data_IF_943336862759
#
_entry.id   IF_943336862759
#
_cell.length_a   1.000
_cell.length_b   1.000
_cell.length_c   1.000
_cell.angle_alpha   90.00
_cell.angle_beta   90.00
_cell.angle_gamma   90.00
#
_symmetry.space_group_name_H-M   'P 1'
#
loop_
_entity.id
_entity.type
_entity.pdbx_description
1 polymer ?
#
# COMPACT_ATOMS: atom_id res chain seq x y z
N UNK A 1 -14.25 17.62 14.38
CA UNK A 1 -15.10 18.90 14.93
C UNK A 1 -16.02 18.17 16.05
N UNK A 2 -16.98 17.18 15.82
CA UNK A 2 -17.69 16.74 17.03
C UNK A 2 -17.23 16.12 17.91
N UNK A 3 -16.39 15.48 17.24
CA UNK A 3 -14.80 14.20 18.12
C UNK A 3 -14.69 15.13 19.21
N UNK A 4 -13.86 16.25 18.40
CA UNK A 4 -13.00 17.05 19.49
C UNK A 4 -13.68 17.75 20.39
N UNK A 5 -14.77 18.48 20.14
CA UNK A 5 -15.65 18.95 20.85
C UNK A 5 -16.21 18.13 22.22
N UNK A 6 -16.44 16.67 21.97
CA UNK A 6 -17.27 16.02 22.77
C UNK A 6 -15.86 15.52 23.97
N UNK A 7 -14.55 15.29 23.08
CA UNK A 7 -13.39 14.84 24.06
C UNK A 7 -13.23 16.28 24.99
N UNK A 8 -13.40 17.60 24.44
CA UNK A 8 -13.02 19.03 25.86
C UNK A 8 -14.40 18.92 27.16
N UNK A 9 -15.59 18.54 26.25
CA UNK A 9 -16.78 18.87 27.26
C UNK A 9 -16.31 17.49 28.20
N UNK A 10 -16.23 16.46 27.61
CA UNK A 10 -15.97 15.07 28.62
C UNK A 10 -14.51 15.87 29.61
N UNK A 11 -13.87 16.61 29.24
CA UNK A 11 -12.70 16.41 29.89
C UNK A 11 -13.38 18.25 30.84
N UNK A 12 -14.20 18.55 30.36
CA UNK A 12 -14.37 19.52 31.40
C UNK A 12 -15.54 19.32 32.32
N UNK A 13 -16.76 18.18 32.15
CA UNK A 13 -17.58 17.86 32.38
C UNK A 13 -17.04 17.10 33.91
N UNK A 14 -16.00 16.02 33.40
CA UNK A 14 -15.75 14.77 33.97
C UNK A 14 -14.62 14.90 34.95
N UNK A 15 -13.63 15.94 35.30
CA UNK A 15 -12.60 16.01 35.85
C UNK A 15 -12.14 15.98 36.96
N UNK A 16 -13.41 16.13 37.93
CA UNK A 16 -13.22 16.68 39.20
C UNK A 16 -13.76 14.74 39.84
N UNK A 17 -13.97 14.35 39.02
CA UNK A 17 -15.17 12.94 39.28
C UNK A 17 -14.15 11.42 39.24
N UNK A 18 -13.55 12.07 38.00
CA UNK A 18 -12.53 10.78 37.33
C UNK A 18 -11.24 11.43 36.82
N UNK A 19 -10.37 10.10 36.80
CA UNK A 19 -8.85 10.58 36.50
C UNK A 19 -8.52 10.81 35.07
N UNK A 20 -9.18 11.89 34.72
CA UNK A 20 -9.22 11.77 33.36
C UNK A 20 -7.83 11.44 32.89
N UNK A 21 -6.62 11.06 33.26
CA UNK A 21 -4.96 10.79 32.92
C UNK A 21 -5.09 10.04 32.06
N UNK A 22 -5.66 8.58 32.30
CA UNK A 22 -6.06 7.76 31.55
C UNK A 22 -7.19 7.46 30.55
N UNK A 23 -7.82 8.80 30.09
CA UNK A 23 -8.64 9.17 28.82
C UNK A 23 -7.65 9.24 27.76
N UNK A 24 -7.29 8.38 26.86
CA UNK A 24 -6.61 8.55 25.59
C UNK A 24 -7.51 8.95 24.48
N UNK A 25 -7.34 10.07 24.29
CA UNK A 25 -8.07 10.99 23.06
C UNK A 25 -7.11 10.54 21.85
N UNK A 26 -8.15 10.04 20.85
CA UNK A 26 -7.73 9.67 19.55
C UNK A 26 -6.67 10.82 18.78
N UNK A 27 -5.92 10.49 17.76
CA UNK A 27 -5.33 11.83 16.91
C UNK A 27 -6.52 12.12 15.82
N UNK A 28 -6.75 12.98 15.43
CA UNK A 28 -7.19 13.55 14.14
C UNK A 28 -6.22 13.91 13.24
N UNK A 29 -6.49 12.60 11.70
CA UNK A 29 -5.72 12.92 10.89
C UNK A 29 -6.58 13.14 9.60
N UNK A 30 -6.34 15.07 9.59
CA UNK A 30 -7.45 15.21 8.47
C UNK A 30 -6.67 15.05 6.98
N UNK A 31 -7.45 14.70 6.14
CA UNK A 31 -6.92 14.65 4.78
C UNK A 31 -7.56 15.50 3.95
N UNK A 32 -6.68 16.04 2.98
CA UNK A 32 -7.72 16.94 1.75
C UNK A 32 -8.81 16.09 0.97
N UNK A 33 -9.44 16.98 0.28
CA UNK A 33 -10.30 16.48 -0.87
C UNK A 33 -10.55 15.69 -1.96
N UNK A 34 -10.49 14.90 -1.63
CA UNK A 34 -10.81 13.98 -3.12
C UNK A 34 -11.35 14.20 -4.33
N UNK A 35 -11.03 14.84 -5.23
CA UNK A 35 -11.35 15.51 -6.23
C UNK A 35 -12.19 14.54 -7.11
N UNK A 36 -13.63 14.26 -7.82
CA UNK A 36 -14.58 13.37 -8.30
C UNK A 36 -13.62 14.18 -10.07
N UNK A 37 -13.33 13.61 -10.69
CA UNK A 37 -13.30 14.33 -12.02
C UNK A 37 -13.22 15.90 -12.11
N UNK A 38 -11.98 15.83 -11.08
CA UNK A 38 -11.29 17.03 -10.52
C UNK A 38 -12.15 18.35 -10.20
N UNK A 39 -13.29 18.02 -9.54
CA UNK A 39 -14.54 18.65 -9.14
C UNK A 39 -15.09 18.18 -7.67
N UNK A 40 -15.23 19.27 -6.95
CA UNK A 40 -15.64 18.64 -5.49
C UNK A 40 -16.75 18.37 -5.16
N UNK A 41 -16.98 16.96 -4.82
CA UNK A 41 -18.17 16.55 -4.73
C UNK A 41 -19.02 17.22 -3.34
N UNK A 42 -20.23 17.51 -4.44
CA UNK A 42 -20.87 18.28 -2.76
C UNK A 42 -22.65 17.64 -3.38
N UNK A 43 -23.47 17.92 -2.37
CA UNK A 43 -25.15 17.40 -1.95
C UNK A 43 -25.54 18.07 -3.34
N UNK A 44 -25.14 19.72 -3.35
CA UNK A 44 -25.82 20.15 -4.35
C UNK A 44 -25.30 20.50 -5.63
N UNK A 45 -23.82 19.85 -5.73
CA UNK A 45 -23.21 19.42 -7.12
C UNK A 45 -24.27 18.81 -8.41
N UNK A 46 -24.12 19.08 -9.75
CA UNK A 46 -24.61 18.26 -10.34
C UNK A 46 -23.85 16.91 -10.63
N UNK A 47 -23.00 16.51 -9.93
CA UNK A 47 -21.76 15.88 -10.53
C UNK A 47 -21.47 14.75 -9.12
N UNK A 48 -22.47 13.70 -8.80
CA UNK A 48 -22.48 12.66 -8.41
C UNK A 48 -21.57 11.62 -8.25
N UNK A 49 -20.29 11.74 -7.17
CA UNK A 49 -19.21 10.59 -7.23
C UNK A 49 -20.24 9.25 -7.07
N UNK A 50 -19.17 8.16 -7.79
CA UNK A 50 -19.69 7.27 -7.65
C UNK A 50 -19.65 6.65 -6.16
N UNK A 51 -20.73 5.58 -5.71
CA UNK A 51 -20.67 4.87 -4.41
C UNK A 51 -19.63 3.84 -4.44
N UNK A 52 -19.26 3.29 -3.18
CA UNK A 52 -18.24 2.29 -3.06
C UNK A 52 -18.46 1.22 -3.71
N UNK A 53 -19.85 0.60 -3.59
CA UNK A 53 -20.60 -0.19 -4.28
C UNK A 53 -20.31 -0.24 -5.70
N UNK A 54 -20.72 0.93 -6.18
CA UNK A 54 -20.71 1.04 -7.87
C UNK A 54 -19.26 0.92 -8.23
N UNK A 55 -18.31 1.48 -7.63
CA UNK A 55 -16.80 1.17 -8.17
C UNK A 55 -16.32 0.01 -8.00
N UNK A 56 -17.14 -1.10 -6.71
CA UNK A 56 -16.68 -2.38 -6.88
C UNK A 56 -16.64 -3.30 -8.12
N UNK A 57 -18.22 -2.64 -8.84
CA UNK A 57 -18.26 -3.16 -10.19
C UNK A 57 -17.41 -3.48 -10.93
N UNK A 58 -15.97 -2.65 -11.11
CA UNK A 58 -14.80 -2.10 -11.88
C UNK A 58 -13.56 -2.03 -11.17
N UNK A 59 -13.76 -2.15 -9.97
CA UNK A 59 -12.20 -2.60 -9.29
C UNK A 59 -12.60 -3.55 -8.41
N UNK A 60 -11.43 -3.79 -8.05
CA UNK A 60 -11.73 -4.88 -6.58
C UNK A 60 -11.24 -3.63 -5.24
N UNK A 61 -11.42 -4.33 -4.07
CA UNK A 61 -11.04 -3.36 -3.10
C UNK A 61 -9.74 -2.97 -2.88
N UNK A 62 -8.87 -4.04 -3.02
CA UNK A 62 -7.87 -3.71 -3.00
C UNK A 62 -6.97 -3.00 -4.18
N UNK A 63 -7.02 -2.86 -4.89
CA UNK A 63 -6.97 -1.55 -6.21
C UNK A 63 -7.20 -0.71 -5.48
N UNK A 64 -8.74 0.01 -5.42
CA UNK A 64 -9.54 1.55 -4.78
C UNK A 64 -8.45 1.27 -3.57
N UNK A 65 -8.26 0.57 -2.50
CA UNK A 65 -7.42 0.76 -1.36
C UNK A 65 -5.83 1.45 -1.58
N UNK A 66 -5.32 0.57 -2.63
CA UNK A 66 -3.63 1.03 -3.08
C UNK A 66 -3.97 2.22 -4.09
N UNK A 67 -4.95 2.62 -4.53
CA UNK A 67 -4.95 3.68 -5.43
C UNK A 67 -5.09 5.24 -4.27
N UNK A 68 -6.42 4.86 -3.23
CA UNK A 68 -5.99 5.97 -1.99
C UNK A 68 -4.95 6.29 -1.27
N UNK A 69 -5.02 4.91 -1.21
CA UNK A 69 -3.19 4.95 -0.07
C UNK A 69 -2.31 5.75 -1.01
N UNK A 70 -2.03 5.80 -2.35
CA UNK A 70 -1.39 6.60 -2.91
C UNK A 70 -1.02 7.86 -3.54
N UNK A 71 -2.51 8.52 -3.32
CA UNK A 71 -3.04 9.98 -3.49
C UNK A 71 -2.01 11.32 -2.88
N UNK A 72 -1.37 10.65 -1.58
CA UNK A 72 -0.85 11.85 -0.69
C UNK A 72 -1.46 12.90 -0.26
N UNK A 73 -3.00 12.12 0.12
CA UNK A 73 -4.08 13.31 0.41
C UNK A 73 -3.54 14.14 1.45
N UNK A 74 -2.81 13.71 2.59
CA UNK A 74 -1.87 14.28 3.69
C UNK A 74 -1.27 15.99 3.06
N UNK A 75 -0.78 16.02 1.83
CA UNK A 75 -0.25 17.21 1.35
C UNK A 75 -1.25 18.28 0.46
N UNK A 76 -2.09 17.27 -0.61
CA UNK A 76 -2.93 18.06 -1.09
C UNK A 76 -4.12 17.29 -1.21
N UNK A 77 -5.21 18.16 -2.11
CA UNK A 77 -6.14 17.48 -2.70
C UNK A 77 -5.84 17.25 -4.11
N UNK A 78 -6.42 15.73 -4.52
CA UNK A 78 -6.27 15.23 -6.08
C UNK A 78 -7.13 14.63 -6.29
N UNK A 79 -7.10 14.69 -7.50
CA UNK A 79 -8.12 14.14 -8.50
C UNK A 79 -7.94 12.73 -8.77
N UNK A 80 -9.63 12.34 -8.32
CA UNK A 80 -9.60 10.48 -8.90
C UNK A 80 -10.57 10.76 -9.82
N UNK A 81 -10.25 9.99 -11.13
CA UNK A 81 -10.52 9.96 -12.63
C UNK A 81 -10.36 8.62 -13.16
N UNK A 82 -11.25 7.87 -11.93
CA UNK A 82 -11.29 6.53 -12.62
C UNK A 82 -11.97 6.27 -14.66
N UNK A 83 -11.29 5.50 -15.20
CA UNK A 83 -11.38 5.59 -16.81
C UNK A 83 -12.94 5.09 -17.00
N UNK A 84 -13.65 4.17 -16.30
CA UNK A 84 -14.50 3.89 -16.47
C UNK A 84 -15.98 4.87 -16.24
N UNK A 85 -15.65 6.15 -15.64
CA UNK A 85 -16.40 7.39 -15.62
C UNK A 85 -16.00 8.03 -17.13
N UNK A 86 -14.52 8.30 -17.39
CA UNK A 86 -14.71 8.90 -18.53
C UNK A 86 -15.32 8.65 -19.90
N UNK A 87 -15.31 9.59 -20.70
CA UNK A 87 -15.65 9.66 -22.25
C UNK A 87 -14.63 8.70 -22.87
N UNK A 88 -15.24 8.11 -24.00
CA UNK A 88 -14.56 6.77 -24.59
C UNK A 88 -13.21 7.43 -25.14
N UNK A 89 -13.46 8.47 -25.85
CA UNK A 89 -12.45 9.78 -26.40
C UNK A 89 -11.59 9.98 -26.32
N UNK A 90 -12.00 10.09 -24.56
CA UNK A 90 -10.94 10.71 -23.27
C UNK A 90 -9.42 9.41 -22.78
N UNK A 91 -9.80 8.40 -22.98
CA UNK A 91 -9.37 7.08 -22.11
C UNK A 91 -8.18 7.26 -22.83
N UNK A 92 -7.18 7.27 -22.16
CA UNK A 92 -5.37 7.48 -22.78
C UNK A 92 -4.84 6.52 -21.90
N UNK A 93 -4.28 5.66 -22.39
CA UNK A 93 -3.31 5.08 -21.78
C UNK A 93 -3.74 4.06 -20.20
N UNK A 94 -3.06 3.69 -19.44
CA UNK A 94 -3.58 2.76 -18.09
C UNK A 94 -4.84 3.60 -17.23
N UNK A 95 -6.03 2.92 -16.88
CA UNK A 95 -6.19 3.43 -15.87
C UNK A 95 -5.52 3.56 -14.76
N UNK A 96 -5.69 4.75 -14.19
CA UNK A 96 -5.17 5.67 -12.46
C UNK A 96 -5.28 4.46 -11.54
N UNK A 97 -6.66 4.12 -11.90
CA UNK A 97 -6.43 3.58 -10.76
C UNK A 97 -6.08 1.94 -10.43
N UNK A 98 -6.00 1.51 -11.64
CA UNK A 98 -4.88 0.00 -12.08
C UNK A 98 -3.92 0.20 -11.84
N UNK A 99 -3.14 1.21 -12.00
CA UNK A 99 -2.38 1.57 -11.58
C UNK A 99 -0.87 0.86 -11.04
N UNK A 100 -1.43 1.62 -9.64
CA UNK A 100 -0.85 1.27 -8.37
C UNK A 100 -1.53 -0.47 -7.99
N UNK A 101 -2.36 -0.98 -8.48
CA UNK A 101 -3.09 -1.89 -8.04
C UNK A 101 -2.25 -3.34 -8.87
N UNK A 102 -1.72 -3.23 -10.13
CA UNK A 102 -0.37 -3.86 -10.61
C UNK A 102 1.18 -4.13 -9.96
N UNK A 103 1.34 -3.32 -8.69
CA UNK A 103 1.96 -3.33 -7.99
C UNK A 103 1.78 -5.06 -7.10
N UNK A 104 0.67 -4.75 -6.58
CA UNK A 104 0.25 -6.40 -6.23
C UNK A 104 -0.09 -7.20 -7.25
N UNK A 105 -0.47 -7.28 -8.30
CA UNK A 105 -0.59 -8.32 -9.47
C UNK A 105 1.00 -8.89 -9.92
N UNK A 106 1.56 -7.53 -10.30
CA UNK A 106 2.82 -7.57 -11.45
C UNK A 106 4.12 -7.77 -10.67
N UNK A 107 4.10 -7.00 -9.29
CA UNK A 107 5.19 -7.23 -8.59
C UNK A 107 5.39 -8.08 -7.54
N UNK A 108 4.56 -8.03 -6.42
CA UNK A 108 4.37 -8.59 -5.70
C UNK A 108 4.13 -10.08 -5.41
N UNK A 109 2.85 -10.14 -6.39
CA UNK A 109 2.28 -11.78 -6.41
C UNK A 109 3.37 -12.26 -7.47
N UNK A 110 3.92 -11.85 -8.05
CA UNK A 110 5.00 -12.45 -9.46
C UNK A 110 6.24 -12.71 -8.69
N UNK A 111 6.82 -12.34 -7.88
CA UNK A 111 7.82 -12.65 -6.47
C UNK A 111 7.65 -14.03 -5.84
N UNK A 112 6.56 -13.51 -5.47
CA UNK A 112 6.28 -14.71 -4.08
C UNK A 112 5.31 -16.28 -5.03
N UNK A 113 4.98 -16.03 -6.22
CA UNK A 113 4.86 -16.83 -6.91
C UNK A 113 5.83 -17.83 -7.76
N UNK A 114 7.13 -17.39 -7.93
CA UNK A 114 8.49 -17.41 -8.62
C UNK A 114 9.19 -18.37 -7.00
N UNK A 115 8.88 -17.91 -5.97
CA UNK A 115 9.53 -18.50 -5.31
C UNK A 115 9.10 -19.69 -4.96
N UNK A 116 7.38 -19.94 -4.98
CA UNK A 116 7.23 -21.16 -4.69
C UNK A 116 6.58 -22.04 -5.75
N UNK A 117 7.14 -21.34 -6.73
CA UNK A 117 7.50 -22.52 -7.96
C UNK A 117 8.34 -23.23 -8.01
N UNK A 118 9.91 -22.23 -7.23
CA UNK A 118 10.92 -23.10 -7.18
C UNK A 118 11.14 -23.73 -6.00
N UNK A 119 10.26 -23.40 -4.66
CA UNK A 119 10.28 -24.83 -3.76
C UNK A 119 9.45 -25.96 -4.22
N UNK A 120 8.61 -25.96 -4.66
CA UNK A 120 7.82 -26.88 -5.63
C UNK A 120 9.01 -27.94 -6.07
N UNK A 121 9.38 -27.33 -7.63
CA UNK A 121 10.44 -27.81 -8.09
C UNK A 121 11.67 -28.44 -7.47
N UNK A 122 11.68 -27.92 -6.45
CA UNK A 122 13.76 -28.48 -6.10
C UNK A 122 13.01 -28.79 -4.58
N UNK A 123 12.05 -28.54 -3.75
CA UNK A 123 12.49 -28.88 -2.48
C UNK A 123 10.70 -29.55 -1.65
N UNK A 124 10.47 -30.29 -2.90
CA UNK A 124 9.09 -30.61 -2.76
C UNK A 124 8.21 -30.17 -1.25
N UNK A 125 7.82 -28.61 -2.05
CA UNK A 125 6.97 -28.05 -1.36
C UNK A 125 7.28 -27.93 0.06
N UNK A 126 8.62 -27.95 0.62
CA UNK A 126 9.24 -27.42 1.82
C UNK A 126 10.21 -26.24 1.77
N UNK A 127 10.00 -25.46 2.78
CA UNK A 127 10.85 -24.43 2.84
C UNK A 127 12.07 -24.94 3.36
N UNK A 128 13.10 -25.28 2.07
CA UNK A 128 14.55 -25.29 3.10
C UNK A 128 15.30 -24.52 4.12
N UNK A 129 16.12 -25.46 4.53
CA UNK A 129 16.72 -24.80 5.63
C UNK A 129 17.97 -23.78 4.94
N UNK A 130 18.21 -22.13 5.49
CA UNK A 130 19.44 -21.60 4.92
C UNK A 130 19.40 -20.44 5.35
N UNK A 131 20.58 -19.60 5.31
CA UNK A 131 20.64 -18.60 5.85
C UNK A 131 20.62 -17.03 4.80
N UNK A 132 19.51 -16.36 5.85
CA UNK A 132 19.47 -15.06 4.32
C UNK A 132 20.45 -14.13 4.23
N UNK A 133 20.48 -13.94 3.17
CA UNK A 133 21.88 -12.73 2.67
C UNK A 133 21.62 -11.63 3.16
N UNK A 134 22.55 -11.43 3.72
CA UNK A 134 23.36 -9.67 4.52
C UNK A 134 22.77 -8.68 3.76
N UNK A 135 22.80 -8.71 2.63
CA UNK A 135 22.55 -7.85 1.35
C UNK A 135 20.66 -7.47 1.87
N UNK A 136 20.01 -8.50 1.40
CA UNK A 136 18.25 -8.50 1.64
C UNK A 136 17.92 -8.34 3.17
N UNK A 137 18.88 -8.73 4.24
CA UNK A 137 18.26 -8.47 5.63
C UNK A 137 18.67 -7.35 6.20
N UNK A 138 19.78 -6.46 5.41
CA UNK A 138 19.96 -4.93 5.30
C UNK A 138 18.96 -3.73 4.51
N UNK A 139 18.44 -4.51 3.62
CA UNK A 139 17.41 -3.42 2.61
C UNK A 139 15.89 -4.06 3.35
N UNK A 140 16.45 -5.15 4.29
CA UNK A 140 14.48 -5.31 4.63
C UNK A 140 14.27 -4.23 6.26
N UNK A 141 15.75 -4.18 6.73
CA UNK A 141 15.65 -3.17 7.33
C UNK A 141 15.71 -1.73 7.84
N UNK A 142 16.35 -1.49 6.45
CA UNK A 142 15.90 -0.07 5.90
C UNK A 142 14.47 0.12 5.65
N UNK A 143 14.15 -0.90 4.72
CA UNK A 143 12.41 -0.67 4.35
C UNK A 143 11.76 -0.86 5.59
N UNK A 144 11.68 -0.82 6.49
CA UNK A 144 11.20 -1.16 7.72
C UNK A 144 11.01 0.10 8.21
N UNK A 145 12.85 0.76 8.50
CA UNK A 145 12.92 2.13 9.16
C UNK A 145 12.43 3.14 8.75
N UNK A 146 11.98 2.86 7.52
CA UNK A 146 11.42 4.20 6.39
C UNK A 146 9.71 4.22 6.48
N UNK A 147 9.54 2.83 6.60
CA UNK A 147 8.04 2.40 6.66
C UNK A 147 7.51 2.73 7.70
N UNK A 148 8.11 2.60 8.65
CA UNK A 148 7.44 3.29 10.44
C UNK A 148 7.52 4.75 10.12
N UNK A 149 8.78 5.40 9.82
CA UNK A 149 8.94 6.85 9.78
C UNK A 149 7.75 7.47 8.82
N UNK A 150 7.53 7.29 7.78
CA UNK A 150 6.22 7.25 6.93
C UNK A 150 4.71 7.58 7.96
N UNK A 151 4.64 5.43 8.46
CA UNK A 151 3.50 5.62 8.81
C UNK A 151 3.45 6.58 10.58
N UNK A 152 4.65 7.15 10.98
CA UNK A 152 4.28 7.89 12.12
C UNK A 152 4.18 9.48 11.49
N UNK A 153 4.43 9.64 10.93
CA UNK A 153 4.59 11.06 9.78
C UNK A 153 3.21 10.88 9.28
N UNK A 154 2.41 10.22 9.14
CA UNK A 154 1.18 9.75 7.99
C UNK A 154 1.31 9.94 6.82
N UNK A 155 2.23 9.76 6.36
CA UNK A 155 2.91 10.25 4.58
C UNK A 155 2.50 8.56 4.33
N UNK A 156 1.28 7.97 4.23
CA UNK A 156 1.02 7.19 3.62
C UNK A 156 1.02 6.97 1.90
N UNK A 157 1.38 7.59 1.01
CA UNK A 157 1.81 7.87 0.31
C UNK A 157 2.76 7.32 -0.28
N UNK A 158 3.79 7.63 0.62
CA UNK A 158 5.45 7.35 0.76
C UNK A 158 5.42 5.56 1.03
N UNK A 159 4.80 5.11 1.83
CA UNK A 159 5.03 3.93 2.17
C UNK A 159 4.91 2.77 0.51
N UNK A 160 3.63 3.17 0.43
CA UNK A 160 3.58 2.30 -1.24
C UNK A 160 5.16 2.60 -2.43
N UNK A 161 5.73 3.46 -2.45
CA UNK A 161 7.10 3.34 -2.84
C UNK A 161 8.24 2.75 -2.01
N UNK A 162 8.06 2.78 -0.31
CA UNK A 162 9.05 2.26 0.23
C UNK A 162 9.27 0.26 -0.39
N UNK A 163 7.61 0.54 -0.07
CA UNK A 163 7.29 -1.41 -0.54
C UNK A 163 7.64 -1.76 -1.85
N UNK A 164 7.25 -0.81 -2.96
CA UNK A 164 7.70 -1.07 -4.43
C UNK A 164 9.07 -1.18 -4.51
N UNK A 165 9.54 -0.41 -3.73
CA UNK A 165 11.36 -0.26 -4.09
C UNK A 165 11.74 -1.75 -3.51
N UNK A 166 11.54 -1.71 -2.44
CA UNK A 166 12.15 -3.12 -1.17
C UNK A 166 11.78 -4.41 -1.93
N UNK A 167 10.40 -4.51 -2.87
CA UNK A 167 10.47 -5.60 -3.75
C UNK A 167 10.77 -5.85 -4.65
N UNK A 168 10.93 -4.49 -5.56
CA UNK A 168 12.10 -4.74 -6.96
C UNK A 168 13.39 -4.76 -6.58
N UNK A 169 14.02 -4.20 -5.56
CA UNK A 169 15.46 -5.11 -5.37
C UNK A 169 15.53 -6.77 -4.69
N UNK A 170 14.33 -6.76 -4.08
CA UNK A 170 14.17 -8.52 -4.06
C UNK A 170 14.45 -9.13 -5.05
N UNK A 171 13.46 -8.65 -6.05
CA UNK A 171 13.20 -9.76 -7.25
C UNK A 171 13.98 -9.32 -8.39
N UNK A 172 15.01 -8.41 -8.38
CA UNK A 172 15.94 -8.29 -9.10
C UNK A 172 17.08 -9.27 -8.18
N UNK A 173 17.28 -9.69 -7.00
CA UNK A 173 18.56 -10.28 -6.71
C UNK A 173 18.31 -11.49 -6.52
N UNK A 174 16.46 -12.21 -6.63
CA UNK A 174 16.39 -13.30 -6.97
C UNK A 174 16.64 -13.61 -8.43
N UNK A 175 16.32 -13.13 -9.59
CA UNK A 175 16.39 -13.36 -10.41
C UNK A 175 17.85 -13.62 -11.05
N UNK A 176 18.22 -13.08 -10.77
CA UNK A 176 19.93 -12.61 -11.07
C UNK A 176 20.62 -14.07 -10.70
N UNK A 177 20.47 -14.79 -8.98
CA UNK A 177 21.05 -15.45 -8.19
C UNK A 177 20.26 -16.69 -8.65
N UNK A 178 19.04 -17.28 -8.98
CA UNK A 178 18.00 -17.94 -9.27
C UNK A 178 19.13 -18.85 -10.77
N UNK A 179 19.30 -17.52 -11.29
CA UNK A 179 20.13 -18.02 -12.53
C UNK A 179 21.20 -18.63 -12.50
N UNK A 180 21.72 -18.02 -11.53
CA UNK A 180 23.31 -18.87 -11.45
C UNK A 180 23.23 -20.02 -10.52
N UNK A 181 22.25 -20.48 -9.45
CA UNK A 181 22.60 -20.83 -8.75
C UNK A 181 21.61 -22.61 -9.55
N UNK A 182 20.76 -22.29 -10.43
CA UNK A 182 20.30 -23.07 -11.68
C UNK A 182 21.49 -23.66 -12.66
N UNK A 183 22.35 -22.87 -13.15
CA UNK A 183 23.31 -23.15 -14.03
C UNK A 183 24.43 -23.43 -13.64
N UNK A 184 25.02 -23.53 -11.93
CA UNK A 184 25.98 -24.24 -11.13
C UNK A 184 25.98 -25.10 -10.37
N UNK A 185 24.41 -25.22 -10.70
CA UNK A 185 24.08 -26.65 -9.90
C UNK A 185 24.21 -26.78 -8.27
N UNK A 186 24.24 -25.05 -7.86
CA UNK A 186 24.33 -24.51 -6.19
C UNK A 186 23.32 -24.39 -5.86
N UNK A 187 22.97 -25.87 -4.97
CA UNK A 187 21.48 -25.70 -4.16
C UNK A 187 22.09 -24.92 -3.17
N UNK A 188 22.93 -24.73 -2.42
CA UNK A 188 22.95 -23.88 -1.38
C UNK A 188 23.21 -22.27 -1.50
N UNK A 189 23.11 -21.94 -2.71
CA UNK A 189 22.81 -20.54 -3.14
C UNK A 189 21.52 -20.62 -3.41
N UNK A 190 20.72 -21.33 -3.77
CA UNK A 190 19.54 -21.69 -4.24
C UNK A 190 18.47 -21.93 -2.92
N UNK A 191 19.11 -22.17 -1.36
CA UNK A 191 18.68 -22.10 -0.40
C UNK A 191 18.84 -20.90 0.49
N UNK A 192 19.76 -20.25 -0.12
CA UNK A 192 19.99 -18.85 0.77
C UNK A 192 19.08 -17.50 0.06
N UNK A 193 18.38 -17.85 -1.79
CA UNK A 193 17.60 -16.82 -2.82
C UNK A 193 15.76 -17.31 -1.84
N UNK A 194 15.81 -18.24 -1.21
CA UNK A 194 14.14 -18.80 -1.15
C UNK A 194 13.98 -18.33 0.37
#
# INVERSE_FOLDING_TARGET
>A
IAEMAMAVALKTKYSDAHDISKIHFPHLIANNHVLFMDKKASSSSDIKPPMADELLEFYTAEQLRMHFLSLGLSTKSVGFKPQVYMPENERQGQDTVLKEGNLLTNVYNRLIRSCFYSIQSYYDCKIPEGTVDEKILALAKDAVLEYERHMYNHDFHRITYVLDSFIREINKHWVNNIKIAEKEENDALRRQIL
#
